data_IF_329355683947
#
_entry.id   IF_329355683947
#
_cell.length_a   1.000
_cell.length_b   1.000
_cell.length_c   1.000
_cell.angle_alpha   90.00
_cell.angle_beta   90.00
_cell.angle_gamma   90.00
#
_symmetry.space_group_name_H-M   'P 1'
#
loop_
_entity.id
_entity.type
_entity.pdbx_description
1 polymer ?
#
# COMPACT_ATOMS: atom_id res chain seq x y z
N UNK A 1 -12.51 28.93 -21.29
CA UNK A 1 -11.24 29.43 -21.21
C UNK A 1 -11.77 30.36 -22.64
N UNK A 2 -12.13 31.78 -22.50
CA UNK A 2 -12.54 33.02 -23.07
C UNK A 2 -11.80 33.53 -23.43
N UNK A 3 -10.49 33.72 -22.25
CA UNK A 3 -9.19 34.63 -22.84
C UNK A 3 -7.68 34.08 -22.69
N UNK A 4 -7.95 32.86 -23.61
CA UNK A 4 -6.93 32.26 -23.91
C UNK A 4 -5.32 33.25 -25.11
N UNK A 5 -4.70 33.77 -24.63
CA UNK A 5 -3.76 34.46 -25.26
C UNK A 5 -2.43 33.71 -25.52
N UNK A 6 -2.80 32.77 -26.68
CA UNK A 6 -1.49 31.39 -26.98
C UNK A 6 -0.36 32.11 -27.99
N UNK A 7 -0.53 33.76 -28.21
CA UNK A 7 0.11 34.12 -29.20
C UNK A 7 0.99 35.44 -28.72
N UNK A 8 1.02 35.49 -27.42
CA UNK A 8 1.44 36.97 -26.65
C UNK A 8 2.20 36.46 -26.11
N UNK A 9 2.69 37.06 -24.37
CA UNK A 9 3.26 36.72 -23.71
C UNK A 9 3.13 36.06 -22.35
N UNK A 10 4.26 35.28 -22.49
CA UNK A 10 4.28 33.59 -21.76
C UNK A 10 4.07 34.39 -20.08
N UNK A 11 3.28 34.56 -19.36
CA UNK A 11 3.70 34.77 -18.16
C UNK A 11 3.06 33.50 -17.17
N UNK A 12 4.50 33.09 -16.37
CA UNK A 12 4.67 32.46 -15.58
C UNK A 12 4.93 32.61 -14.08
N UNK A 13 4.61 32.22 -13.44
CA UNK A 13 4.53 32.16 -11.56
C UNK A 13 5.30 30.86 -10.72
N UNK A 14 5.92 30.93 -9.91
CA UNK A 14 5.94 30.50 -8.59
C UNK A 14 5.19 30.38 -7.49
N UNK A 15 4.35 29.95 -6.51
CA UNK A 15 3.64 30.22 -5.79
C UNK A 15 3.54 28.67 -4.96
N UNK A 16 2.60 28.98 -3.53
CA UNK A 16 2.28 28.09 -2.85
C UNK A 16 0.98 27.51 -2.97
N UNK A 17 0.48 26.13 -2.49
CA UNK A 17 -0.82 25.74 -2.51
C UNK A 17 -1.70 26.01 -0.66
N UNK A 18 -2.49 27.12 -1.16
CA UNK A 18 -3.03 27.17 0.51
C UNK A 18 -4.46 26.68 0.62
N UNK A 19 -5.33 25.95 -0.43
CA UNK A 19 -6.15 25.22 -0.50
C UNK A 19 -6.14 24.38 -1.64
N UNK A 20 -6.95 22.87 -1.55
CA UNK A 20 -7.20 21.62 -2.35
C UNK A 20 -8.63 21.25 -2.67
N UNK A 21 -9.84 21.72 -1.72
CA UNK A 21 -11.09 21.24 -1.57
C UNK A 21 -11.84 22.28 -2.57
N UNK A 22 -11.36 21.42 -4.26
CA UNK A 22 -11.98 22.20 -5.35
C UNK A 22 -13.22 21.56 -5.18
N UNK A 23 -14.65 22.50 -5.09
CA UNK A 23 -15.97 22.62 -5.22
C UNK A 23 -16.75 22.18 -6.47
N UNK A 24 -15.93 21.64 -7.64
CA UNK A 24 -16.02 21.21 -8.77
C UNK A 24 -15.56 20.11 -9.06
N UNK A 25 -15.00 19.73 -8.34
CA UNK A 25 -13.65 17.87 -8.13
C UNK A 25 -12.83 17.73 -9.73
N UNK A 26 -12.28 18.69 -10.13
CA UNK A 26 -11.16 18.40 -11.40
C UNK A 26 -9.88 18.59 -11.14
N UNK A 27 -9.75 18.21 -9.26
CA UNK A 27 -8.65 18.70 -9.03
C UNK A 27 -7.92 19.94 -9.01
N UNK A 28 -8.24 21.00 -9.40
CA UNK A 28 -7.78 22.58 -8.79
C UNK A 28 -7.66 22.74 -7.63
N UNK A 29 -6.42 23.43 -6.99
CA UNK A 29 -6.07 24.16 -6.06
C UNK A 29 -5.78 25.33 -6.07
N UNK A 30 -6.09 26.50 -5.16
CA UNK A 30 -5.72 27.43 -5.01
C UNK A 30 -4.12 28.02 -4.29
N UNK A 31 -3.61 28.68 -5.17
CA UNK A 31 -2.04 29.13 -5.56
C UNK A 31 -2.06 30.68 -5.00
N UNK A 32 -1.01 30.90 -4.02
CA UNK A 32 -0.80 32.02 -3.91
C UNK A 32 0.45 32.28 -4.75
N UNK A 33 0.40 33.39 -6.00
CA UNK A 33 1.68 33.29 -6.47
C UNK A 33 2.60 34.45 -6.10
N UNK A 34 3.59 34.37 -6.22
CA UNK A 34 4.45 35.37 -5.95
C UNK A 34 5.07 36.43 -7.04
N UNK A 35 5.22 37.57 -6.09
CA UNK A 35 4.85 38.53 -7.26
C UNK A 35 3.31 38.86 -7.78
N UNK A 36 2.51 38.32 -7.59
CA UNK A 36 1.23 38.41 -8.10
C UNK A 36 0.23 38.84 -6.95
N UNK A 37 0.61 38.20 -5.67
CA UNK A 37 -0.35 38.44 -4.48
C UNK A 37 0.55 38.51 -3.44
N UNK A 38 -0.04 39.29 -2.51
CA UNK A 38 0.62 39.62 -0.65
C UNK A 38 0.53 38.74 -0.35
N UNK A 39 1.37 38.66 0.90
CA UNK A 39 1.32 37.66 2.10
C UNK A 39 0.59 38.00 3.00
N UNK A 40 -0.38 39.34 2.97
CA UNK A 40 -0.52 39.58 3.97
C UNK A 40 -2.78 38.79 3.86
N UNK A 41 -3.05 38.26 4.14
CA UNK A 41 -4.35 37.16 4.21
C UNK A 41 -5.32 38.12 4.50
N UNK A 42 -5.18 39.41 4.80
CA UNK A 42 -6.24 40.45 5.30
C UNK A 42 -6.57 41.29 4.15
N UNK A 43 -5.22 41.57 3.03
CA UNK A 43 -5.58 41.95 1.81
C UNK A 43 -6.52 40.87 0.72
N UNK A 44 -5.71 40.02 0.27
CA UNK A 44 -6.35 38.57 -0.15
C UNK A 44 -6.75 37.14 1.19
N UNK A 45 -7.50 37.25 1.16
CA UNK A 45 -7.73 36.02 1.88
C UNK A 45 -7.77 34.54 0.82
N UNK A 46 -7.00 33.17 1.45
CA UNK A 46 -7.15 32.04 0.82
C UNK A 46 -8.24 31.81 0.13
N UNK A 47 -9.62 32.26 0.33
CA UNK A 47 -10.71 31.89 -0.23
C UNK A 47 -11.27 32.87 -1.37
N UNK A 48 -10.04 33.52 -1.77
CA UNK A 48 -10.34 34.71 -2.84
C UNK A 48 -9.26 34.31 -4.06
N UNK A 49 -8.12 33.69 -3.66
CA UNK A 49 -7.37 33.20 -4.28
C UNK A 49 -7.91 32.79 -5.73
N UNK A 50 -7.65 32.71 -6.62
CA UNK A 50 -8.01 32.33 -7.92
C UNK A 50 -7.75 30.65 -8.07
N UNK A 51 -8.31 30.13 -8.46
CA UNK A 51 -8.19 28.44 -9.11
C UNK A 51 -7.62 28.32 -9.89
N UNK A 52 -6.18 27.88 -9.83
CA UNK A 52 -5.45 26.61 -10.55
C UNK A 52 -5.70 25.44 -11.08
N UNK A 53 -5.65 25.47 -12.63
CA UNK A 53 -5.88 24.44 -13.12
C UNK A 53 -4.74 23.48 -13.47
N UNK A 54 -4.55 21.70 -12.36
CA UNK A 54 -3.60 21.31 -13.01
C UNK A 54 -3.70 20.85 -14.56
N UNK A 55 -2.31 20.97 -14.84
CA UNK A 55 -1.90 20.15 -16.35
C UNK A 55 -1.30 19.00 -15.86
N UNK A 56 -2.13 17.87 -16.33
CA UNK A 56 -1.69 16.63 -15.95
C UNK A 56 -0.53 16.34 -17.19
N UNK A 57 0.04 14.98 -16.78
CA UNK A 57 0.82 14.69 -17.97
C UNK A 57 0.12 13.90 -19.08
N UNK A 58 1.01 13.31 -20.16
CA UNK A 58 0.26 13.03 -21.41
C UNK A 58 -0.03 11.40 -21.21
N UNK A 59 0.45 11.16 -20.10
CA UNK A 59 0.42 9.80 -19.46
C UNK A 59 -1.42 9.43 -18.96
N UNK A 60 -1.59 10.44 -18.25
CA UNK A 60 -3.31 10.88 -17.71
C UNK A 60 -4.23 11.57 -18.82
N UNK A 61 -5.14 10.26 -19.00
CA UNK A 61 -5.88 10.89 -20.10
C UNK A 61 -7.28 12.24 -19.90
N UNK A 62 -6.69 12.28 -18.36
CA UNK A 62 -7.66 13.39 -17.82
C UNK A 62 -9.34 13.53 -18.29
N UNK A 63 -10.06 12.61 -19.08
CA UNK A 63 -10.89 12.35 -19.89
C UNK A 63 -12.07 11.52 -19.29
N UNK A 64 -13.39 11.56 -18.45
CA UNK A 64 -14.09 10.46 -18.14
C UNK A 64 -13.54 9.49 -16.61
N UNK A 65 -12.49 10.11 -15.83
CA UNK A 65 -12.09 9.60 -14.77
C UNK A 65 -10.75 8.57 -15.87
N UNK A 66 -10.68 8.49 -16.45
CA UNK A 66 -9.36 7.80 -17.36
C UNK A 66 -7.85 8.58 -16.58
N UNK A 67 -6.84 7.68 -16.26
CA UNK A 67 -5.44 8.37 -15.86
C UNK A 67 -5.85 8.23 -14.20
N UNK A 68 -4.14 9.19 -13.82
CA UNK A 68 -4.28 9.43 -12.63
C UNK A 68 -4.74 10.62 -12.16
N UNK A 69 -6.06 11.12 -11.44
CA UNK A 69 -6.28 12.51 -10.76
C UNK A 69 -7.21 11.90 -9.53
N UNK A 70 -7.30 12.56 -8.35
CA UNK A 70 -6.72 13.73 -9.06
C UNK A 70 -5.61 14.16 -8.72
N UNK A 71 -4.35 15.30 -8.86
CA UNK A 71 -3.38 15.62 -8.28
C UNK A 71 -3.35 15.15 -6.81
N UNK A 72 -1.51 14.81 -6.57
CA UNK A 72 -1.05 14.58 -5.12
C UNK A 72 -0.82 15.95 -4.44
N UNK A 73 -1.25 17.10 -4.94
CA UNK A 73 -0.80 18.10 -4.43
C UNK A 73 -1.10 18.34 -2.77
N UNK A 74 -0.64 18.86 -2.20
CA UNK A 74 -1.14 19.14 -0.69
C UNK A 74 -1.04 20.86 -0.24
N UNK A 75 -1.78 21.19 0.49
CA UNK A 75 -1.14 22.67 1.04
C UNK A 75 0.02 22.80 2.14
N UNK A 76 0.70 23.55 1.10
CA UNK A 76 2.23 24.01 1.36
C UNK A 76 3.12 23.34 0.01
N UNK A 77 2.34 22.89 -0.71
CA UNK A 77 3.18 22.55 -1.78
C UNK A 77 3.55 23.97 -2.67
N UNK A 78 4.79 23.59 -3.32
CA UNK A 78 5.66 24.78 -3.88
C UNK A 78 5.06 24.12 -5.35
N UNK A 79 4.56 25.13 -6.23
CA UNK A 79 4.36 24.88 -7.74
C UNK A 79 4.87 25.67 -8.50
N UNK A 80 5.03 25.72 -9.77
CA UNK A 80 5.33 26.52 -11.08
C UNK A 80 4.34 26.10 -12.21
N UNK A 81 3.89 26.87 -12.18
CA UNK A 81 2.85 27.61 -13.68
C UNK A 81 2.91 28.56 -14.26
N UNK A 82 1.95 28.67 -15.27
CA UNK A 82 1.57 30.39 -15.79
C UNK A 82 0.06 30.26 -15.89
N UNK A 83 -0.11 31.57 -16.64
CA UNK A 83 -1.75 32.35 -16.46
C UNK A 83 -1.99 32.23 -17.63
N UNK A 84 -3.39 31.58 -17.81
CA UNK A 84 -3.78 31.29 -19.27
C UNK A 84 -4.01 32.51 -20.00
N UNK A 85 -4.47 33.15 -19.14
CA UNK A 85 -5.08 35.12 -19.50
C UNK A 85 -3.52 35.68 -19.37
N UNK A 86 -2.81 35.64 -19.58
CA UNK A 86 -1.66 36.51 -19.38
C UNK A 86 -1.06 37.51 -18.05
N UNK A 87 -1.18 38.65 -18.33
CA UNK A 87 -1.21 39.59 -17.46
C UNK A 87 -2.52 39.95 -16.31
N UNK A 88 -3.71 39.47 -16.85
CA UNK A 88 -4.81 39.46 -16.47
C UNK A 88 -4.41 38.53 -14.92
N UNK A 89 -3.72 37.30 -14.68
CA UNK A 89 -3.26 36.69 -13.83
C UNK A 89 -4.50 35.79 -13.52
N UNK A 90 -5.65 35.64 -13.60
CA UNK A 90 -7.11 35.40 -13.35
C UNK A 90 -7.14 33.98 -13.50
N UNK A 91 -6.39 33.42 -14.13
CA UNK A 91 -6.39 32.01 -15.26
C UNK A 91 -5.35 31.29 -14.58
N UNK A 92 -4.74 30.80 -13.72
CA UNK A 92 -3.56 30.08 -13.44
C UNK A 92 -3.73 28.48 -13.64
N UNK A 93 -2.72 28.35 -14.38
CA UNK A 93 -2.40 26.80 -14.57
C UNK A 93 -1.13 26.24 -13.89
N UNK A 94 -1.09 25.09 -13.51
CA UNK A 94 0.08 24.44 -12.97
C UNK A 94 0.26 23.48 -13.51
N UNK A 95 1.54 23.20 -14.24
CA UNK A 95 2.44 22.25 -14.65
C UNK A 95 3.64 21.15 -14.49
N UNK A 96 4.10 21.69 -12.70
CA UNK A 96 4.44 20.86 -11.66
C UNK A 96 4.63 21.61 -10.42
N UNK A 97 5.09 20.39 -9.27
CA UNK A 97 5.71 20.63 -8.45
C UNK A 97 6.88 21.14 -8.09
N UNK A 98 7.91 21.50 -7.04
CA UNK A 98 8.89 21.95 -6.91
C UNK A 98 9.36 21.55 -5.33
N UNK A 99 10.25 20.26 -5.62
CA UNK A 99 11.23 19.96 -4.20
C UNK A 99 11.85 21.21 -3.68
N UNK A 100 11.85 21.24 -2.34
CA UNK A 100 13.00 21.91 -1.62
C UNK A 100 13.72 21.91 -0.54
N UNK A 101 14.31 22.50 0.25
CA UNK A 101 14.55 22.05 1.98
C UNK A 101 13.78 23.27 2.89
N UNK A 102 12.99 23.08 3.55
CA UNK A 102 12.20 24.03 4.07
C UNK A 102 13.37 24.21 5.26
N UNK A 103 13.62 25.37 6.02
CA UNK A 103 14.27 26.02 6.90
C UNK A 103 13.42 26.75 7.97
N UNK A 104 11.88 26.64 7.70
CA UNK A 104 11.04 27.64 8.55
C UNK A 104 10.01 26.99 8.40
N UNK A 105 9.48 26.83 9.98
CA UNK A 105 7.97 26.48 10.31
C UNK A 105 6.75 26.94 9.17
N UNK A 106 6.15 26.17 8.94
CA UNK A 106 4.87 27.04 8.23
C UNK A 106 4.02 28.33 9.35
N UNK A 107 3.84 28.96 8.94
CA UNK A 107 2.86 29.82 9.61
C UNK A 107 1.52 30.23 9.10
N UNK A 108 0.46 29.33 9.42
CA UNK A 108 -1.00 29.71 8.67
C UNK A 108 -1.48 30.67 9.07
N UNK A 109 -0.88 31.84 9.66
CA UNK A 109 -1.62 33.44 9.63
C UNK A 109 -1.16 34.01 8.49
N UNK A 110 0.28 33.80 7.84
CA UNK A 110 0.31 34.54 6.66
C UNK A 110 0.18 33.62 5.40
N UNK A 111 0.32 34.61 4.17
CA UNK A 111 0.07 33.78 2.94
C UNK A 111 1.70 32.64 2.83
N UNK A 112 1.44 31.74 1.72
CA UNK A 112 2.89 31.42 1.08
C UNK A 112 2.87 30.30 1.79
N UNK A 113 2.14 29.62 2.87
CA UNK A 113 2.28 28.50 3.92
C UNK A 113 1.26 27.79 3.87
N UNK A 114 1.39 26.80 4.44
CA UNK A 114 0.26 26.24 4.65
C UNK A 114 -0.72 26.34 5.62
N UNK A 115 -2.06 26.23 5.52
CA UNK A 115 -2.88 27.19 6.22
C UNK A 115 -3.59 26.06 7.36
N UNK A 116 -3.19 24.98 7.51
CA UNK A 116 -3.37 23.92 8.78
C UNK A 116 -2.29 23.60 9.49
N UNK A 117 -1.11 23.97 8.75
CA UNK A 117 0.51 24.27 9.67
C UNK A 117 0.95 23.09 9.79
N UNK A 118 0.38 21.70 8.90
CA UNK A 118 0.70 20.19 8.53
C UNK A 118 1.82 20.00 8.01
N UNK A 119 2.16 21.44 6.48
CA UNK A 119 3.69 21.27 6.16
C UNK A 119 4.20 22.34 5.93
N UNK A 120 5.32 22.01 5.94
CA UNK A 120 6.67 20.92 5.81
C UNK A 120 6.41 20.16 7.08
N UNK A 121 6.50 18.68 7.17
CA UNK A 121 6.70 17.99 8.39
C UNK A 121 7.61 17.76 8.76
N UNK A 122 8.94 18.35 8.10
CA UNK A 122 10.40 18.07 8.71
C UNK A 122 11.24 19.50 7.88
N UNK A 123 12.05 20.17 9.28
CA UNK A 123 13.07 21.12 8.78
C UNK A 123 13.80 20.54 8.12
N UNK A 124 14.92 21.64 7.93
CA UNK A 124 16.40 21.15 7.17
C UNK A 124 16.68 19.72 6.87
N UNK A 125 15.42 19.06 5.84
CA UNK A 125 15.19 18.12 5.49
C UNK A 125 14.97 18.24 4.09
N UNK A 126 15.66 17.30 3.13
CA UNK A 126 14.91 17.58 1.60
C UNK A 126 13.64 17.35 1.37
N UNK A 127 12.61 17.81 0.57
CA UNK A 127 11.10 17.20 0.23
C UNK A 127 11.17 16.24 -0.38
N UNK A 128 12.54 15.33 -1.14
CA UNK A 128 12.48 14.01 -1.27
C UNK A 128 12.32 12.89 -0.43
N UNK A 129 11.63 12.00 -0.41
CA UNK A 129 10.78 11.34 0.76
C UNK A 129 11.95 10.58 1.10
N UNK A 130 11.71 10.26 2.26
CA UNK A 130 12.93 9.42 3.80
C UNK A 130 12.90 8.29 3.24
N UNK A 131 12.24 7.49 2.77
CA UNK A 131 12.41 6.34 2.09
C UNK A 131 13.44 6.09 0.92
N UNK A 132 13.03 6.80 -0.05
CA UNK A 132 13.82 7.48 -1.12
C UNK A 132 15.48 7.66 -1.10
N UNK A 133 15.36 8.33 0.06
CA UNK A 133 16.98 8.68 0.11
C UNK A 133 17.69 7.72 1.54
N UNK A 134 16.98 6.85 1.73
CA UNK A 134 17.53 5.81 2.79
C UNK A 134 17.50 6.02 4.30
N UNK A 135 16.88 7.47 4.40
CA UNK A 135 17.05 7.80 5.98
C UNK A 135 15.99 7.35 7.09
N UNK A 136 15.12 6.70 6.34
CA UNK A 136 14.21 5.84 6.91
C UNK A 136 13.76 4.69 6.35
N UNK A 137 13.36 3.46 7.22
CA UNK A 137 12.94 2.47 6.53
C UNK A 137 11.67 2.07 7.40
N UNK A 138 11.04 1.42 6.80
CA UNK A 138 9.29 0.84 7.38
C UNK A 138 9.73 -0.76 7.05
N UNK A 139 10.81 -1.04 7.73
CA UNK A 139 11.37 -2.64 7.74
C UNK A 139 10.06 -3.58 8.93
N UNK A 140 10.06 -4.78 8.26
CA UNK A 140 9.24 -6.04 9.21
C UNK A 140 9.97 -6.71 9.68
N UNK A 141 9.67 -7.50 10.79
CA UNK A 141 10.28 -8.49 11.68
C UNK A 141 9.88 -9.60 10.64
N UNK A 142 10.74 -10.47 10.02
CA UNK A 142 10.40 -11.74 9.31
C UNK A 142 9.85 -12.97 10.73
N UNK A 143 9.16 -13.81 9.57
CA UNK A 143 8.63 -15.27 10.83
C UNK A 143 9.55 -15.78 10.74
N UNK A 144 10.59 -16.27 11.80
CA UNK A 144 11.16 -17.69 11.84
C UNK A 144 10.68 -18.71 11.61
N UNK A 145 9.24 -19.01 11.82
CA UNK A 145 8.58 -20.49 12.20
C UNK A 145 8.57 -21.01 10.85
N UNK A 146 8.23 -19.80 9.74
CA UNK A 146 7.98 -20.27 8.38
C UNK A 146 9.43 -19.89 7.71
N UNK A 147 10.56 -19.95 7.97
CA UNK A 147 11.74 -19.18 7.81
C UNK A 147 11.80 -18.15 6.61
N UNK A 148 11.02 -17.00 6.89
CA UNK A 148 10.81 -16.20 6.13
C UNK A 148 12.02 -15.35 5.71
N UNK A 149 12.70 -14.53 4.80
CA UNK A 149 13.84 -13.97 4.82
C UNK A 149 13.86 -12.31 5.47
N UNK A 150 15.18 -11.91 5.71
CA UNK A 150 15.02 -10.68 6.56
C UNK A 150 14.93 -9.75 5.49
N UNK A 151 14.08 -8.43 5.88
CA UNK A 151 13.91 -7.20 5.41
C UNK A 151 15.30 -7.59 4.10
N UNK A 152 15.72 -7.17 2.99
CA UNK A 152 16.26 -6.43 1.94
C UNK A 152 16.47 -5.20 2.53
N UNK A 153 15.69 -4.12 2.82
CA UNK A 153 15.59 -2.72 2.86
C UNK A 153 17.09 -1.71 3.04
N UNK A 154 17.67 -1.80 1.59
CA UNK A 154 19.09 -0.95 1.93
C UNK A 154 18.59 0.61 0.54
N UNK A 155 17.93 0.48 0.26
CA UNK A 155 17.80 1.79 -0.24
C UNK A 155 18.61 3.27 -0.74
N UNK A 156 18.97 3.22 -1.49
CA UNK A 156 20.38 4.40 -1.78
C UNK A 156 19.62 5.47 -3.38
N UNK A 157 19.73 6.94 -2.60
CA UNK A 157 19.43 7.58 -3.27
C UNK A 157 20.35 7.93 -5.00
N UNK A 158 20.15 7.88 -5.85
CA UNK A 158 18.59 8.14 -6.17
C UNK A 158 18.07 6.51 -6.86
N UNK A 159 17.44 6.03 -6.61
CA UNK A 159 17.71 4.73 -7.25
C UNK A 159 16.16 3.60 -6.82
N UNK A 160 15.73 4.58 -5.43
CA UNK A 160 14.07 4.51 -5.02
C UNK A 160 13.39 5.21 -5.34
N UNK A 161 12.42 4.85 -6.39
CA UNK A 161 10.94 5.65 -6.30
C UNK A 161 9.76 5.29 -5.45
N UNK A 162 9.61 6.23 -4.66
CA UNK A 162 8.39 6.61 -3.30
C UNK A 162 7.39 6.91 -4.26
N UNK A 163 6.17 6.48 -4.06
CA UNK A 163 4.61 7.37 -4.00
C UNK A 163 4.29 7.35 -2.74
N UNK A 164 4.47 8.08 -2.29
CA UNK A 164 3.45 8.01 -0.82
C UNK A 164 2.40 8.85 -0.73
N UNK A 165 1.04 8.00 -0.06
CA UNK A 165 0.16 9.43 0.22
C UNK A 165 0.16 10.52 1.57
N UNK A 166 -0.97 11.18 1.86
CA UNK A 166 -1.07 11.85 3.01
C UNK A 166 -1.27 11.42 4.00
N UNK A 167 -1.63 9.98 4.09
CA UNK A 167 -2.20 8.74 5.06
C UNK A 167 -0.96 7.82 5.63
N UNK A 168 0.25 7.92 4.61
CA UNK A 168 1.20 7.18 4.78
C UNK A 168 0.97 5.89 4.39
N UNK A 169 0.37 5.48 3.02
CA UNK A 169 0.11 4.17 2.48
C UNK A 169 1.33 4.68 0.88
N UNK A 170 2.01 3.77 0.79
CA UNK A 170 3.25 3.76 0.48
C UNK A 170 3.30 2.96 -0.98
N UNK A 171 4.15 3.39 -2.00
CA UNK A 171 4.24 2.16 -3.34
C UNK A 171 6.14 2.48 -3.60
N UNK A 172 6.62 1.36 -3.24
CA UNK A 172 7.95 1.96 -3.90
C UNK A 172 8.70 0.58 -4.78
N UNK A 173 8.99 1.01 -5.78
CA UNK A 173 10.02 0.46 -7.04
C UNK A 173 11.60 1.08 -6.56
N UNK A 174 12.24 -0.12 -5.83
CA UNK A 174 13.71 0.31 -6.16
C UNK A 174 14.65 -0.14 -6.38
N UNK A 175 15.80 0.81 -7.54
CA UNK A 175 16.41 0.33 -8.57
C UNK A 175 18.08 -0.17 -7.65
N UNK A 176 17.86 0.45 -6.36
CA UNK A 176 19.27 -0.31 -5.64
C UNK A 176 20.40 -1.40 -6.08
N UNK A 177 21.48 -0.88 -6.82
CA UNK A 177 21.62 -2.27 -7.17
C UNK A 177 22.25 -3.09 -6.25
N UNK A 178 22.14 -4.52 -6.35
CA UNK A 178 21.88 -5.83 -5.63
C UNK A 178 21.05 -5.61 -4.34
N UNK A 179 19.78 -4.63 -4.29
CA UNK A 179 18.88 -4.83 -3.62
C UNK A 179 17.27 -4.06 -4.16
N UNK A 180 17.46 -4.83 -5.32
CA UNK A 180 16.12 -4.12 -6.32
C UNK A 180 14.90 -4.69 -5.32
N UNK A 181 14.22 -3.53 -5.30
CA UNK A 181 12.88 -4.40 -4.38
C UNK A 181 11.69 -3.76 -4.67
N UNK A 182 10.40 -4.39 -5.04
CA UNK A 182 9.10 -4.31 -4.90
C UNK A 182 7.57 -3.85 -3.98
N UNK A 183 7.54 -2.95 -3.58
CA UNK A 183 6.56 -2.90 -2.25
C UNK A 183 5.45 -1.98 -2.28
N UNK A 184 4.82 -2.62 -1.60
CA UNK A 184 3.16 -2.01 -1.31
C UNK A 184 2.88 -2.32 -0.04
N UNK A 185 2.57 -1.09 0.97
CA UNK A 185 2.28 -1.05 2.03
C UNK A 185 1.00 -0.16 2.74
N UNK A 186 0.24 -0.62 3.21
CA UNK A 186 -1.00 0.50 3.87
C UNK A 186 -0.47 1.06 5.26
N UNK A 187 -1.20 1.79 5.52
CA UNK A 187 -0.43 2.62 6.77
C UNK A 187 -0.44 1.86 7.77
N UNK A 188 -1.67 0.47 8.12
CA UNK A 188 -1.90 0.05 9.18
C UNK A 188 -0.64 -1.57 9.34
N UNK A 189 0.38 -1.15 8.63
CA UNK A 189 1.40 -2.32 8.29
C UNK A 189 1.36 -3.59 7.66
N UNK A 190 -0.08 -4.15 7.11
CA UNK A 190 -0.41 -4.68 5.81
C UNK A 190 0.73 -4.64 5.01
N UNK A 191 1.26 -5.85 3.86
CA UNK A 191 2.20 -5.03 2.87
C UNK A 191 2.32 -6.46 2.15
N UNK A 192 3.09 -6.17 1.06
CA UNK A 192 2.98 -6.84 -0.24
C UNK A 192 4.14 -6.78 -0.62
N UNK A 193 5.30 -7.57 -0.54
CA UNK A 193 7.13 -7.44 -0.82
C UNK A 193 7.55 -8.08 -1.79
N UNK A 194 8.23 -7.94 -3.06
CA UNK A 194 9.08 -8.82 -3.69
C UNK A 194 10.72 -8.67 -3.37
N UNK A 195 11.09 -9.84 -3.19
CA UNK A 195 12.65 -9.54 -2.99
C UNK A 195 13.47 -9.11 -3.98
N UNK A 196 14.87 -8.95 -3.98
CA UNK A 196 16.05 -9.05 -4.95
C UNK A 196 15.94 -10.26 -5.35
N UNK A 197 16.23 -11.48 -5.02
CA UNK A 197 15.80 -12.78 -4.92
C UNK A 197 15.03 -13.49 -5.79
N UNK A 198 13.72 -12.52 -5.88
CA UNK A 198 12.27 -12.67 -6.15
C UNK A 198 11.56 -13.23 -5.35
N UNK A 199 11.59 -13.65 -4.04
CA UNK A 199 11.13 -14.55 -3.47
C UNK A 199 9.63 -13.19 -2.73
N UNK A 200 9.11 -13.86 -2.33
CA UNK A 200 7.37 -12.54 -1.95
C UNK A 200 7.03 -12.49 -0.87
N UNK A 201 7.03 -11.74 0.10
CA UNK A 201 6.39 -11.38 1.53
C UNK A 201 5.18 -11.22 1.41
N UNK A 202 4.33 -11.58 2.05
CA UNK A 202 2.97 -11.11 1.99
C UNK A 202 2.68 -10.83 3.79
N UNK A 203 2.38 -9.58 4.38
CA UNK A 203 1.91 -9.63 6.05
C UNK A 203 0.85 -8.96 5.86
N UNK A 204 -0.07 -9.79 6.68
CA UNK A 204 -1.84 -9.09 6.74
C UNK A 204 -1.84 -8.86 8.25
N UNK A 205 -2.17 -7.71 8.70
CA UNK A 205 -2.14 -7.38 10.24
C UNK A 205 -3.45 -7.64 10.67
N UNK A 206 -4.45 -7.87 9.62
CA UNK A 206 -5.52 -8.44 10.38
C UNK A 206 -6.19 -9.69 9.29
N UNK A 207 -7.45 -9.70 9.16
CA UNK A 207 -8.10 -10.51 8.38
C UNK A 207 -7.42 -10.95 6.65
N UNK A 208 -7.26 -12.33 6.35
CA UNK A 208 -7.24 -12.37 5.06
C UNK A 208 -8.41 -12.80 4.53
N UNK A 209 -9.16 -12.53 3.82
CA UNK A 209 -10.50 -13.11 2.80
C UNK A 209 -9.88 -13.51 1.18
N UNK A 210 -10.74 -14.75 0.67
CA UNK A 210 -9.97 -14.65 -0.71
C UNK A 210 -11.71 -15.32 -1.35
N UNK A 211 -11.96 -15.24 -2.12
CA UNK A 211 -13.27 -15.50 -2.79
C UNK A 211 -13.03 -15.73 -4.39
N UNK A 212 -13.02 -17.26 -4.56
CA UNK A 212 -12.70 -17.37 -5.83
C UNK A 212 -14.13 -18.00 -6.80
N UNK A 213 -14.81 -17.17 -7.55
CA UNK A 213 -15.78 -17.62 -8.32
C UNK A 213 -15.52 -18.89 -8.98
N UNK A 214 -14.71 -19.47 -9.58
CA UNK A 214 -14.66 -20.48 -10.48
C UNK A 214 -13.74 -21.43 -9.74
N UNK A 215 -12.16 -21.95 -10.30
CA UNK A 215 -11.59 -22.70 -10.08
C UNK A 215 -10.14 -21.97 -8.95
N UNK A 216 -9.44 -22.57 -8.26
CA UNK A 216 -8.15 -22.73 -7.66
C UNK A 216 -7.28 -23.50 -7.96
N UNK A 217 -5.81 -22.91 -8.83
CA UNK A 217 -5.34 -24.28 -8.81
C UNK A 217 -4.19 -23.81 -8.44
N UNK A 218 -3.26 -24.67 -7.24
CA UNK A 218 -1.64 -24.19 -6.87
C UNK A 218 -1.27 -25.39 -7.33
N UNK A 219 0.30 -25.12 -7.56
CA UNK A 219 1.40 -25.81 -8.48
C UNK A 219 2.56 -25.20 -7.43
N UNK A 220 3.16 -26.33 -6.26
CA UNK A 220 4.65 -25.65 -5.60
C UNK A 220 5.43 -26.82 -6.12
N UNK A 221 6.43 -26.73 -6.79
CA UNK A 221 7.65 -27.26 -6.71
C UNK A 221 8.55 -27.76 -5.89
N UNK A 222 8.35 -27.24 -4.55
CA UNK A 222 8.83 -27.58 -3.65
C UNK A 222 8.06 -27.99 -2.66
N UNK A 223 8.52 -27.69 -1.38
CA UNK A 223 7.83 -27.59 -0.13
C UNK A 223 6.48 -27.16 0.17
N UNK A 224 5.78 -27.23 0.65
CA UNK A 224 4.59 -26.44 1.14
C UNK A 224 4.43 -26.73 3.07
N UNK A 225 4.21 -25.63 3.79
CA UNK A 225 4.77 -25.47 5.28
C UNK A 225 3.30 -24.93 5.55
N UNK A 226 2.27 -24.95 6.35
CA UNK A 226 1.08 -24.60 6.80
C UNK A 226 1.43 -24.39 8.58
N UNK A 227 1.30 -23.41 8.71
CA UNK A 227 0.89 -23.24 10.31
C UNK A 227 0.27 -22.80 10.93
N UNK A 228 -1.05 -23.41 12.26
CA UNK A 228 -2.19 -22.25 12.35
C UNK A 228 -2.26 -22.63 13.85
N UNK A 229 -2.31 -21.97 14.90
CA UNK A 229 -2.82 -21.44 15.63
C UNK A 229 -4.10 -22.00 16.26
N UNK A 230 -5.00 -22.13 14.98
CA UNK A 230 -6.21 -22.56 15.32
C UNK A 230 -6.80 -23.42 15.06
N UNK A 231 -7.80 -23.45 14.29
CA UNK A 231 -8.51 -24.69 13.67
C UNK A 231 -7.91 -24.34 12.19
N UNK A 232 -8.45 -25.44 11.57
CA UNK A 232 -8.50 -25.76 10.19
C UNK A 232 -9.61 -26.34 9.66
N UNK A 233 -10.49 -25.92 9.18
CA UNK A 233 -11.92 -26.29 8.56
C UNK A 233 -11.69 -26.40 6.85
N UNK A 234 -12.09 -27.92 6.31
CA UNK A 234 -12.29 -27.93 5.13
C UNK A 234 -13.94 -28.65 4.82
N UNK A 235 -14.55 -27.91 3.96
CA UNK A 235 -15.93 -28.14 4.10
C UNK A 235 -15.59 -28.49 2.10
N UNK A 236 -16.20 -29.32 1.88
CA UNK A 236 -15.78 -29.85 0.80
C UNK A 236 -17.16 -30.77 0.42
N UNK A 237 -17.19 -31.22 -1.14
CA UNK A 237 -17.78 -32.62 -1.25
C UNK A 237 -16.82 -33.56 -1.23
N UNK A 238 -15.85 -33.29 -1.82
CA UNK A 238 -14.84 -34.56 -2.10
C UNK A 238 -13.49 -34.00 -1.64
N UNK A 239 -12.56 -34.70 -0.75
CA UNK A 239 -11.25 -34.28 -0.68
C UNK A 239 -9.98 -35.83 -0.65
N UNK A 240 -9.47 -35.57 -1.35
CA UNK A 240 -8.47 -36.40 -2.29
C UNK A 240 -7.11 -35.60 -1.37
N UNK A 241 -6.62 -36.90 -0.57
CA UNK A 241 -4.95 -36.72 -0.50
C UNK A 241 -4.56 -37.62 -0.89
N UNK A 242 -3.21 -37.34 -2.00
CA UNK A 242 -2.12 -38.47 -2.32
C UNK A 242 -1.08 -38.34 -2.03
N UNK A 243 -0.67 -39.19 -1.50
CA UNK A 243 0.74 -39.54 -1.20
C UNK A 243 1.52 -40.39 -1.16
N UNK A 244 3.09 -40.51 -1.75
CA UNK A 244 3.97 -41.79 -1.94
C UNK A 244 3.64 -42.16 -0.44
N UNK A 245 4.53 -41.31 0.64
CA UNK A 245 4.90 -41.50 1.83
C UNK A 245 4.04 -40.59 2.63
N UNK A 246 3.86 -40.89 3.96
CA UNK A 246 3.36 -40.08 4.85
C UNK A 246 2.94 -40.22 6.47
N UNK A 247 2.79 -39.27 7.14
CA UNK A 247 1.90 -39.36 8.30
C UNK A 247 1.30 -38.52 8.90
N UNK A 248 -0.15 -38.83 9.10
CA UNK A 248 -0.83 -37.94 9.73
C UNK A 248 -0.82 -38.29 11.15
N UNK A 249 -0.57 -37.54 12.18
CA UNK A 249 -0.30 -37.58 13.62
C UNK A 249 -0.77 -36.62 14.19
N UNK A 250 -2.21 -37.29 14.77
CA UNK A 250 -3.09 -36.78 16.10
C UNK A 250 -2.50 -36.59 17.31
N UNK A 251 -2.39 -35.74 18.16
CA UNK A 251 -1.62 -35.93 19.35
C UNK A 251 -2.75 -36.02 20.40
N UNK A 252 -4.02 -35.16 20.08
CA UNK A 252 -4.98 -35.76 20.86
C UNK A 252 -6.09 -35.57 20.32
N UNK A 253 -7.16 -36.54 20.20
CA UNK A 253 -7.82 -36.52 19.43
C UNK A 253 -8.52 -37.38 18.44
N UNK A 254 -9.48 -37.76 17.29
CA UNK A 254 -9.39 -38.97 16.61
C UNK A 254 -9.83 -38.58 15.08
N UNK A 255 -9.89 -39.25 14.25
CA UNK A 255 -10.17 -39.65 13.12
C UNK A 255 -11.94 -40.56 13.27
N UNK A 256 -12.46 -39.71 12.48
CA UNK A 256 -14.05 -40.21 12.78
C UNK A 256 -14.92 -40.16 11.20
N UNK A 257 -15.26 -41.64 11.17
CA UNK A 257 -15.59 -41.75 9.60
C UNK A 257 -16.92 -42.91 9.44
N UNK A 258 -18.18 -42.05 8.81
CA UNK A 258 -19.41 -42.58 9.62
C UNK A 258 -19.68 -42.97 10.67
N UNK A 259 -19.27 -42.24 11.83
CA UNK A 259 -19.27 -42.63 13.27
C UNK A 259 -18.41 -43.56 13.85
N UNK A 260 -17.87 -43.94 12.67
CA UNK A 260 -16.53 -44.97 13.43
C UNK A 260 -14.92 -44.13 13.91
N UNK A 261 -14.73 -44.49 15.10
CA UNK A 261 -13.75 -44.22 15.86
C UNK A 261 -12.40 -44.61 14.89
N UNK A 262 -11.24 -44.18 14.52
CA UNK A 262 -10.12 -44.69 14.48
C UNK A 262 -9.54 -44.86 15.98
N UNK A 263 -9.65 -44.95 17.10
CA UNK A 263 -9.11 -45.28 18.38
C UNK A 263 -10.02 -45.87 19.47
N UNK A 264 -11.05 -45.57 19.09
CA UNK A 264 -12.28 -46.36 20.38
C UNK A 264 -12.72 -47.45 19.55
N UNK A 265 -12.60 -47.87 18.13
CA UNK A 265 -13.54 -48.79 17.33
C UNK A 265 -13.10 -50.06 17.84
N UNK A 266 -14.02 -51.16 17.89
CA UNK A 266 -13.84 -52.93 17.68
C UNK A 266 -14.24 -53.67 16.75
N UNK A 267 -14.15 -54.66 16.71
CA UNK A 267 -14.51 -55.40 15.97
C UNK A 267 -15.57 -56.75 16.64
N UNK A 268 -16.45 -56.79 15.82
CA UNK A 268 -17.11 -57.94 16.46
C UNK A 268 -16.25 -59.08 16.35
N UNK A 269 -16.15 -60.35 17.73
CA UNK A 269 -15.41 -61.40 17.25
C UNK A 269 -16.41 -62.16 16.73
N UNK A 270 -16.38 -62.89 15.51
CA UNK A 270 -16.98 -64.17 15.04
C UNK A 270 -16.61 -65.73 15.75
N UNK A 271 -17.21 -66.06 16.45
CA UNK A 271 -17.16 -67.44 17.31
C UNK A 271 -16.65 -68.46 16.50
N UNK A 272 -15.11 -68.33 16.72
CA UNK A 272 -13.93 -69.36 16.71
C UNK A 272 -13.07 -69.21 17.59
N UNK A 273 -12.88 -70.20 18.37
CA UNK A 273 -11.75 -70.85 19.16
C UNK A 273 -10.81 -69.17 19.62
N UNK A 274 -11.44 -68.36 20.01
CA UNK A 274 -10.44 -67.23 20.67
C UNK A 274 -10.30 -67.80 22.49
N UNK A 275 -8.83 -67.43 22.59
CA UNK A 275 -8.43 -67.51 23.64
C UNK A 275 -8.11 -66.43 24.91
N UNK A 276 -9.76 -65.84 25.19
CA UNK A 276 -9.95 -64.96 26.24
C UNK A 276 -11.38 -64.53 26.35
N UNK A 277 -12.37 -65.30 25.63
CA UNK A 277 -13.94 -65.17 26.11
C UNK A 277 -14.41 -63.70 26.10
N UNK A 278 -14.36 -63.20 25.19
CA UNK A 278 -14.75 -61.61 24.87
C UNK A 278 -15.65 -61.92 23.70
N UNK A 279 -16.79 -60.86 23.32
CA UNK A 279 -17.15 -60.92 22.29
C UNK A 279 -17.03 -60.06 21.39
N UNK A 280 -16.17 -59.19 21.64
CA UNK A 280 -15.40 -58.13 20.64
C UNK A 280 -13.51 -58.21 20.88
N UNK A 281 -13.18 -57.66 19.79
CA UNK A 281 -11.44 -57.22 19.77
C UNK A 281 -11.38 -56.26 21.10
N UNK A 282 -9.99 -56.06 21.86
CA UNK A 282 -9.97 -54.71 22.27
C UNK A 282 -9.36 -53.36 21.33
N UNK A 283 -9.56 -52.75 21.90
CA UNK A 283 -9.23 -51.20 20.54
C UNK A 283 -7.95 -51.50 20.58
N UNK A 284 -7.54 -50.64 19.58
CA UNK A 284 -6.52 -50.61 18.73
C UNK A 284 -5.36 -49.85 20.35
N UNK A 285 -4.29 -50.84 20.01
CA UNK A 285 -2.98 -50.60 21.39
C UNK A 285 -2.27 -48.87 20.75
N UNK A 286 -2.48 -48.40 21.87
CA UNK A 286 -1.38 -47.05 21.47
C UNK A 286 -0.20 -47.33 21.26
N UNK A 287 0.62 -47.09 20.06
CA UNK A 287 1.74 -47.46 20.14
C UNK A 287 2.59 -46.72 20.53
#
# INVERSE_FOLDING_TARGET
MRNFIGRGDFTWFVGVVEDINDPIEIGRVRVRCYGWHTEDKGQIPTNELPWAIPVNPVTSASTSGVGEMPTGLVQGSWVIGFFIDGERAQEPAIFGSIASVPTVSPDGSIGFNDPDEVFPRYLNESDVNRLARGTQTKSYTPDSAIGEPDDPYNAQYPYNRVMETRSGHIKEYDDTPDAERIRELHKSGTFYQVHPDGSISTHIVRDRFTVVTNDDSIHVKGNVKILVDGNVDFDCSDLNINAETGTITIGSGDVIASSVSLVNHTHPQNSGNHFGGGTNTSKPNKG
#
